data_IF_377886307826
#
_entry.id   IF_377886307826
#
_cell.length_a   1.000
_cell.length_b   1.000
_cell.length_c   1.000
_cell.angle_alpha   90.00
_cell.angle_beta   90.00
_cell.angle_gamma   90.00
#
_symmetry.space_group_name_H-M   'P 1'
#
loop_
_entity.id
_entity.type
_entity.pdbx_description
1 polymer ?
#
# COMPACT_ATOMS: atom_id res chain seq x y z
N UNK A 1 -11.10 -18.75 -18.81
CA UNK A 1 -9.52 -18.74 -17.83
C UNK A 1 -9.50 -17.44 -17.73
N UNK A 2 -9.38 -16.78 -18.65
CA UNK A 2 -8.76 -15.10 -18.74
C UNK A 2 -9.35 -14.19 -18.31
N UNK A 3 -10.56 -14.36 -18.14
CA UNK A 3 -11.47 -13.55 -17.75
C UNK A 3 -11.71 -13.46 -15.96
N UNK A 4 -11.42 -14.38 -15.57
CA UNK A 4 -11.40 -14.89 -14.20
C UNK A 4 -9.75 -14.42 -13.68
N UNK A 5 -8.97 -14.52 -14.12
CA UNK A 5 -7.64 -13.81 -13.52
C UNK A 5 -8.25 -12.14 -13.81
N UNK A 6 -8.28 -12.01 -14.66
CA UNK A 6 -8.70 -10.58 -14.63
C UNK A 6 -9.11 -9.93 -14.34
N UNK A 7 -10.66 -10.77 -13.41
CA UNK A 7 -11.19 -10.22 -12.35
C UNK A 7 -11.14 -10.52 -10.64
N UNK A 8 -9.84 -11.34 -10.40
CA UNK A 8 -9.23 -11.66 -10.05
C UNK A 8 -8.10 -10.57 -9.21
N UNK A 9 -6.97 -10.09 -10.46
CA UNK A 9 -6.49 -8.94 -10.20
C UNK A 9 -7.59 -8.03 -10.33
N UNK A 10 -7.93 -7.15 -10.58
CA UNK A 10 -9.35 -6.43 -9.75
C UNK A 10 -9.98 -6.32 -8.77
N UNK A 11 -10.21 -7.60 -8.30
CA UNK A 11 -10.40 -7.69 -6.84
C UNK A 11 -9.44 -7.09 -5.71
N UNK A 12 -8.04 -7.64 -6.14
CA UNK A 12 -7.11 -7.43 -5.67
C UNK A 12 -6.44 -6.49 -5.07
N UNK A 13 -6.81 -5.62 -5.99
CA UNK A 13 -6.27 -4.53 -6.40
C UNK A 13 -7.55 -3.23 -5.63
N UNK A 14 -8.57 -3.59 -5.60
CA UNK A 14 -9.68 -2.98 -4.96
C UNK A 14 -9.69 -3.31 -3.21
N UNK A 15 -8.91 -4.35 -2.37
CA UNK A 15 -8.90 -4.66 -1.64
C UNK A 15 -7.86 -4.07 -1.05
N UNK A 16 -6.65 -3.58 -1.25
CA UNK A 16 -5.48 -3.73 -1.30
C UNK A 16 -5.47 -1.94 -1.08
N UNK A 17 -6.61 -0.98 -2.22
CA UNK A 17 -7.00 -0.08 -2.19
C UNK A 17 -6.54 0.99 -0.78
N UNK A 18 -6.31 1.76 0.15
CA UNK A 18 -6.71 2.33 1.81
C UNK A 18 -7.81 2.91 1.36
N UNK A 19 -8.76 3.22 2.28
CA UNK A 19 -9.41 4.07 2.24
C UNK A 19 -9.14 5.52 2.56
N UNK A 20 -9.76 6.30 1.97
CA UNK A 20 -9.88 7.71 2.53
C UNK A 20 -10.94 8.21 4.08
N UNK A 21 -9.71 8.92 4.80
CA UNK A 21 -10.27 9.27 5.99
C UNK A 21 -10.16 10.74 6.08
N UNK A 22 -11.38 11.23 6.71
CA UNK A 22 -11.46 13.24 6.40
C UNK A 22 -11.07 13.66 7.21
N UNK A 23 -10.63 13.15 8.33
CA UNK A 23 -9.69 13.42 9.74
C UNK A 23 -8.03 13.47 9.54
N UNK A 24 -7.68 12.64 8.53
CA UNK A 24 -5.91 12.17 8.43
C UNK A 24 -6.17 13.58 7.50
N UNK A 25 -6.98 13.70 6.08
CA UNK A 25 -6.95 14.82 5.17
C UNK A 25 -6.86 16.32 5.92
N UNK A 26 -7.33 16.49 7.15
CA UNK A 26 -7.72 17.64 7.52
C UNK A 26 -5.63 17.59 8.66
N UNK A 27 -5.72 17.28 9.55
CA UNK A 27 -4.96 16.86 9.92
C UNK A 27 -3.34 16.99 9.28
N UNK A 28 -3.21 16.55 7.90
CA UNK A 28 -2.26 16.59 7.22
C UNK A 28 -2.51 18.01 6.14
N UNK A 29 -3.92 18.86 6.19
CA UNK A 29 -3.21 20.13 5.93
C UNK A 29 -3.28 21.28 6.84
N UNK A 30 -3.62 20.96 7.86
CA UNK A 30 -2.77 22.08 9.55
C UNK A 30 -1.53 21.49 9.58
N UNK A 31 -0.90 20.88 9.26
CA UNK A 31 0.59 20.84 9.71
C UNK A 31 0.93 21.29 7.84
N UNK A 32 0.99 20.80 6.96
CA UNK A 32 1.32 21.68 6.13
C UNK A 32 1.54 23.55 6.56
N UNK A 33 0.05 23.78 6.80
CA UNK A 33 0.21 25.12 7.16
C UNK A 33 1.43 25.17 8.14
N UNK A 34 0.82 24.90 9.15
CA UNK A 34 1.53 25.00 10.65
C UNK A 34 3.12 25.07 10.24
N UNK A 35 3.88 24.46 9.51
CA UNK A 35 5.40 23.98 9.33
C UNK A 35 6.01 24.66 7.66
N UNK A 36 4.54 25.30 7.13
CA UNK A 36 4.94 26.56 6.43
C UNK A 36 5.38 25.05 4.68
N UNK A 37 5.07 23.94 4.76
CA UNK A 37 5.77 23.00 3.70
C UNK A 37 5.30 23.28 2.23
N UNK A 38 6.54 23.56 1.64
CA UNK A 38 5.85 24.19 -0.33
C UNK A 38 5.01 22.84 -0.87
N UNK A 39 4.04 21.92 -0.45
CA UNK A 39 3.13 21.31 -1.27
C UNK A 39 1.82 21.28 -1.51
N UNK A 40 1.35 20.88 -2.27
CA UNK A 40 -0.25 20.85 -2.75
C UNK A 40 -0.73 20.42 -2.31
N UNK A 41 -2.05 21.02 -1.59
CA UNK A 41 -2.95 20.61 -0.84
C UNK A 41 -3.88 19.28 -1.96
N UNK A 42 -4.33 18.32 -1.73
CA UNK A 42 -4.96 17.36 -2.13
C UNK A 42 -5.99 16.56 -1.07
N UNK A 43 -7.07 16.14 -1.90
CA UNK A 43 -8.33 15.93 -0.91
C UNK A 43 -8.09 14.42 -0.74
N UNK A 44 -7.23 13.72 -1.69
CA UNK A 44 -6.83 12.10 -1.23
C UNK A 44 -5.87 12.34 0.05
N UNK A 45 -6.08 11.97 1.03
CA UNK A 45 -5.23 11.78 2.13
C UNK A 45 -4.09 11.22 1.85
N UNK A 46 -3.91 9.92 0.96
CA UNK A 46 -2.71 9.04 0.81
C UNK A 46 -1.97 10.08 -0.04
N UNK A 47 -2.66 10.40 -1.12
CA UNK A 47 -1.70 11.49 -2.36
C UNK A 47 -1.12 12.63 -1.45
N UNK A 48 -1.72 13.08 -0.32
CA UNK A 48 -1.05 14.38 0.12
C UNK A 48 0.04 13.46 0.94
N UNK A 49 0.11 12.11 1.84
CA UNK A 49 1.06 11.62 2.48
C UNK A 49 2.25 11.27 1.25
N UNK A 50 1.86 10.62 0.14
CA UNK A 50 2.95 10.93 -0.80
C UNK A 50 3.24 11.93 -1.40
N UNK A 51 2.30 13.06 -1.30
CA UNK A 51 3.64 14.30 -2.17
C UNK A 51 4.37 14.93 -0.73
N UNK A 52 4.06 14.84 0.90
CA UNK A 52 5.05 14.95 2.10
C UNK A 52 5.78 14.52 1.72
N UNK A 53 5.89 12.91 1.60
CA UNK A 53 7.24 11.98 1.53
C UNK A 53 7.76 12.59 0.86
N UNK A 54 7.57 13.04 -0.71
CA UNK A 54 8.15 13.75 -1.84
C UNK A 54 9.32 14.99 -1.77
N UNK A 55 8.43 15.71 -1.21
CA UNK A 55 9.16 17.07 -0.48
C UNK A 55 9.98 17.04 1.05
N UNK A 56 9.80 15.83 1.33
CA UNK A 56 10.79 15.79 2.75
C UNK A 56 11.82 14.55 2.34
N UNK A 57 11.70 13.90 1.04
CA UNK A 57 13.06 12.95 0.68
C UNK A 57 12.69 11.67 1.16
N UNK A 58 11.65 11.11 1.86
CA UNK A 58 10.94 10.12 2.45
C UNK A 58 10.82 9.13 1.18
N UNK A 59 11.09 7.55 1.52
CA UNK A 59 10.18 6.64 1.19
C UNK A 59 10.00 5.56 1.53
N UNK A 60 8.55 5.74 2.35
CA UNK A 60 8.43 4.25 3.28
C UNK A 60 6.63 4.24 2.54
N UNK A 61 5.75 5.16 2.40
CA UNK A 61 4.57 4.59 1.62
C UNK A 61 4.69 4.94 0.45
N UNK A 62 4.93 5.27 0.02
CA UNK A 62 5.55 5.56 -1.48
C UNK A 62 5.94 4.45 -2.17
N UNK A 63 7.25 4.55 -1.65
CA UNK A 63 8.55 3.25 -1.85
C UNK A 63 7.43 1.58 -1.85
N UNK A 64 7.09 1.40 -0.49
CA UNK A 64 6.41 0.55 -0.23
C UNK A 64 5.28 -0.69 -1.54
N UNK A 65 4.27 0.72 -1.71
CA UNK A 65 3.33 0.80 -2.51
C UNK A 65 3.66 0.35 -4.30
N UNK A 66 4.79 0.85 -4.21
CA UNK A 66 5.43 0.79 -6.10
C UNK A 66 6.18 -0.58 -6.06
N UNK A 67 6.35 -1.04 -4.93
CA UNK A 67 7.03 -2.67 -4.54
C UNK A 67 5.58 -3.24 -4.95
N UNK A 68 5.37 -3.36 -3.93
CA UNK A 68 3.94 -4.08 -4.27
C UNK A 68 3.02 -4.25 -5.22
N UNK A 69 2.50 -2.95 -5.86
CA UNK A 69 1.98 -2.78 -7.24
C UNK A 69 3.20 -4.17 -8.37
N UNK A 70 4.35 -3.61 -8.65
CA UNK A 70 5.36 -4.75 -8.90
C UNK A 70 5.03 -5.78 -8.97
N UNK A 71 5.15 -6.35 -7.58
CA UNK A 71 5.14 -8.05 -7.46
C UNK A 71 3.96 -8.45 -7.94
N UNK A 72 2.50 -7.72 -7.45
CA UNK A 72 1.39 -7.87 -7.93
C UNK A 72 1.03 -8.56 -9.65
N UNK A 73 1.50 -7.22 -10.03
CA UNK A 73 1.88 -7.22 -11.88
C UNK A 73 2.59 -8.63 -12.23
N UNK A 74 3.72 -8.37 -11.65
CA UNK A 74 4.92 -9.66 -11.91
C UNK A 74 4.33 -10.73 -11.75
N UNK A 75 3.89 -11.30 -10.54
CA UNK A 75 2.66 -12.89 -10.25
C UNK A 75 2.02 -13.23 -10.90
N UNK A 76 0.52 -11.78 -11.13
CA UNK A 76 -0.13 -12.50 -12.28
C UNK A 76 0.62 -12.38 -13.78
N UNK A 77 1.76 -11.89 -14.37
CA UNK A 77 2.46 -12.01 -15.76
C UNK A 77 2.86 -13.46 -15.53
N UNK A 78 3.73 -13.93 -14.30
CA UNK A 78 4.19 -15.29 -14.04
C UNK A 78 3.10 -16.19 -14.43
N UNK A 79 2.30 -16.43 -13.56
CA UNK A 79 0.71 -17.08 -13.40
C UNK A 79 0.35 -17.60 -14.43
N UNK A 80 0.33 -16.14 -15.65
CA UNK A 80 -0.27 -16.59 -16.53
C UNK A 80 0.77 -17.24 -17.70
N UNK A 81 2.01 -16.83 -17.63
CA UNK A 81 3.08 -17.39 -18.47
C UNK A 81 3.31 -19.12 -18.12
N UNK A 82 3.05 -19.89 -16.83
CA UNK A 82 3.17 -21.18 -16.27
C UNK A 82 1.35 -21.73 -16.86
N UNK A 83 0.72 -20.63 -16.88
CA UNK A 83 -0.84 -20.93 -17.25
C UNK A 83 -0.81 -21.68 -18.68
N UNK A 84 -0.19 -20.75 -19.73
CA UNK A 84 -0.14 -21.12 -21.02
C UNK A 84 0.78 -22.29 -21.13
N UNK A 85 2.22 -22.49 -20.76
CA UNK A 85 2.69 -24.13 -21.18
C UNK A 85 2.10 -24.87 -20.53
N UNK A 86 1.38 -24.80 -19.63
CA UNK A 86 0.84 -26.45 -18.94
C UNK A 86 -0.61 -26.66 -19.97
N UNK A 87 -1.07 -25.53 -20.98
CA UNK A 87 -1.94 -25.66 -21.52
C UNK A 87 -1.07 -26.11 -22.87
N UNK A 88 -0.26 -25.30 -23.56
CA UNK A 88 0.67 -25.92 -24.39
C UNK A 88 1.26 -27.68 -24.71
N UNK A 89 1.23 -27.70 -23.29
CA UNK A 89 2.26 -29.25 -22.98
C UNK A 89 0.56 -30.43 -23.20
N UNK A 90 -0.32 -29.54 -22.67
CA UNK A 90 -1.22 -30.87 -22.85
C UNK A 90 -1.98 -30.69 -24.10
N UNK A 91 -1.96 -29.62 -24.80
CA UNK A 91 -2.35 -29.93 -26.28
C UNK A 91 -1.16 -30.49 -27.11
N UNK A 92 0.23 -30.99 -26.88
CA UNK A 92 0.87 -31.45 -27.47
C UNK A 92 1.03 -32.63 -26.94
N UNK A 93 0.01 -33.54 -25.99
CA UNK A 93 0.40 -34.91 -25.44
C UNK A 93 1.38 -35.10 -24.84
N UNK A 94 2.41 -34.25 -24.15
CA UNK A 94 3.23 -34.11 -23.28
C UNK A 94 2.54 -34.42 -21.47
N UNK A 95 2.50 -35.54 -21.18
CA UNK A 95 1.82 -35.64 -19.75
C UNK A 95 3.10 -35.16 -19.18
N UNK A 96 3.95 -35.71 -19.06
CA UNK A 96 4.86 -35.95 -18.45
C UNK A 96 5.15 -33.92 -17.85
N UNK A 97 5.45 -33.30 -19.01
CA UNK A 97 6.05 -31.73 -19.20
C UNK A 97 4.78 -30.98 -18.31
N UNK A 98 3.95 -31.58 -18.86
CA UNK A 98 2.06 -30.78 -18.35
C UNK A 98 2.18 -31.08 -16.92
N UNK A 99 2.42 -32.11 -15.90
CA UNK A 99 2.60 -32.25 -14.86
C UNK A 99 3.15 -31.73 -14.05
N UNK A 100 4.25 -31.68 -13.98
CA UNK A 100 5.80 -30.78 -13.79
C UNK A 100 5.38 -29.02 -13.82
N UNK A 101 4.91 -28.53 -15.16
CA UNK A 101 4.39 -27.53 -14.68
C UNK A 101 3.25 -27.22 -13.96
N UNK A 102 2.37 -28.04 -14.03
CA UNK A 102 0.81 -28.11 -13.35
C UNK A 102 1.66 -27.75 -11.85
N UNK A 103 2.19 -28.83 -11.19
CA UNK A 103 2.93 -28.53 -9.87
C UNK A 103 3.70 -27.37 -9.50
N UNK A 104 4.90 -26.80 -10.40
CA UNK A 104 5.04 -25.40 -10.16
C UNK A 104 4.46 -24.28 -10.02
N UNK A 105 3.10 -24.60 -11.11
CA UNK A 105 1.97 -23.26 -11.14
C UNK A 105 1.14 -23.43 -9.40
N UNK A 106 0.68 -24.54 -9.37
CA UNK A 106 0.26 -25.00 -8.04
C UNK A 106 0.94 -23.91 -6.81
N UNK A 107 1.81 -24.17 -6.72
CA UNK A 107 3.04 -24.01 -5.55
C UNK A 107 3.47 -22.83 -5.71
N UNK A 108 3.55 -22.27 -6.91
CA UNK A 108 3.48 -20.61 -6.93
C UNK A 108 2.91 -19.75 -6.88
N UNK A 109 0.73 -20.18 -6.80
CA UNK A 109 -0.18 -19.72 -6.73
C UNK A 109 0.18 -19.69 -4.99
N UNK A 110 0.16 -20.46 -4.97
CA UNK A 110 0.21 -21.00 -2.75
C UNK A 110 1.01 -19.61 -2.20
N UNK A 111 2.25 -19.87 -2.81
CA UNK A 111 3.82 -19.50 -1.92
C UNK A 111 3.35 -17.93 -2.22
N UNK A 112 2.34 -17.31 -3.52
CA UNK A 112 2.53 -15.89 -3.93
C UNK A 112 0.90 -15.64 -3.45
N UNK A 113 0.47 -16.27 -2.91
CA UNK A 113 -1.23 -15.81 -2.44
C UNK A 113 -0.78 -15.44 -0.91
N UNK A 114 -0.02 -16.33 -0.04
CA UNK A 114 0.78 -16.38 1.35
C UNK A 114 1.08 -14.88 1.11
N UNK A 115 2.67 -14.96 0.15
CA UNK A 115 3.01 -13.28 0.14
C UNK A 115 1.81 -11.97 -0.35
N UNK A 116 1.60 -12.45 -1.01
CA UNK A 116 -0.25 -10.94 -0.97
C UNK A 116 -0.59 -10.75 -0.10
N UNK A 117 -1.53 -12.14 0.73
CA UNK A 117 -1.75 -11.69 2.02
C UNK A 117 -1.27 -10.60 3.47
N UNK A 118 0.15 -11.20 3.51
CA UNK A 118 0.69 -10.80 4.36
C UNK A 118 1.31 -9.05 3.99
N UNK A 119 1.72 -8.84 2.42
CA UNK A 119 1.52 -7.76 2.43
C UNK A 119 0.35 -6.87 2.46
N UNK A 120 -0.98 -7.62 2.15
CA UNK A 120 -2.20 -7.05 2.71
C UNK A 120 -2.48 -6.61 3.39
N UNK A 121 -1.93 -7.35 4.86
CA UNK A 121 -2.13 -7.22 6.63
C UNK A 121 -1.75 -5.92 6.44
N UNK A 122 -0.05 -5.94 6.23
CA UNK A 122 0.99 -4.82 6.61
C UNK A 122 0.90 -3.63 6.18
N UNK A 123 -0.21 -3.15 4.77
CA UNK A 123 -0.15 -1.96 4.31
C UNK A 123 -1.60 -1.50 4.97
N UNK A 124 -2.42 -2.50 5.55
CA UNK A 124 -3.44 -2.03 6.14
C UNK A 124 -3.56 -2.09 7.75
N UNK A 125 -2.44 -2.75 8.29
CA UNK A 125 -1.91 -2.52 10.12
C UNK A 125 -1.32 -1.24 9.95
N UNK A 126 0.06 -1.40 9.67
CA UNK A 126 1.44 -0.48 10.29
C UNK A 126 2.02 0.68 8.89
N UNK A 127 1.55 0.21 7.72
CA UNK A 127 2.26 1.26 6.88
C UNK A 127 2.05 2.65 6.96
N UNK A 128 0.94 2.99 7.27
CA UNK A 128 0.16 4.09 7.21
C UNK A 128 0.67 4.71 8.38
N UNK A 129 0.54 4.25 9.37
CA UNK A 129 0.85 5.02 10.38
C UNK A 129 2.76 5.13 10.77
N UNK A 130 3.25 4.21 10.07
CA UNK A 130 4.66 4.15 10.07
C UNK A 130 5.25 5.07 9.47
N UNK A 131 4.73 5.53 8.13
CA UNK A 131 4.81 7.10 6.97
C UNK A 131 4.83 7.81 7.93
N UNK A 132 3.08 8.59 8.76
CA UNK A 132 3.16 8.89 9.10
C UNK A 132 4.26 9.41 10.50
N UNK A 133 4.52 8.26 11.30
CA UNK A 133 5.37 8.82 12.30
C UNK A 133 7.26 8.83 11.87
N UNK A 134 7.40 8.45 10.58
CA UNK A 134 8.66 8.91 9.95
C UNK A 134 8.30 10.70 8.98
N UNK A 135 7.08 10.89 8.82
CA UNK A 135 7.16 12.02 7.99
C UNK A 135 7.11 13.02 9.50
N UNK A 136 6.23 12.85 10.34
CA UNK A 136 6.41 13.91 11.19
C UNK A 136 7.57 13.67 12.21
N UNK A 137 8.63 12.68 12.51
CA UNK A 137 9.61 12.65 13.11
C UNK A 137 10.88 13.78 11.94
N UNK A 138 10.52 13.74 10.82
CA UNK A 138 11.52 14.24 9.86
C UNK A 138 11.03 15.83 10.25
N UNK A 139 9.95 16.65 10.24
CA UNK A 139 9.69 17.99 10.46
C UNK A 139 10.05 18.42 11.54
N UNK A 140 9.67 17.69 12.30
CA UNK A 140 9.82 17.16 14.14
C UNK A 140 10.24 16.57 15.22
N UNK A 141 11.12 16.11 15.20
CA UNK A 141 11.92 15.18 16.20
C UNK A 141 11.21 15.30 17.31
N UNK A 142 10.50 16.54 17.77
CA UNK A 142 9.74 16.46 19.07
C UNK A 142 8.58 16.24 19.28
N UNK A 143 8.17 16.10 17.95
CA UNK A 143 6.50 15.52 17.91
C UNK A 143 5.82 14.18 18.46
N UNK A 144 4.64 14.34 19.59
CA UNK A 144 4.59 13.46 19.94
C UNK A 144 3.68 12.10 18.93
N UNK A 145 4.72 10.79 19.15
CA UNK A 145 4.22 10.10 17.97
C UNK A 145 3.18 9.16 18.44
N UNK A 146 3.29 8.57 20.03
CA UNK A 146 2.82 7.85 20.86
C UNK A 146 1.32 7.63 19.86
N UNK A 147 0.61 8.63 19.60
CA UNK A 147 -0.84 8.68 19.09
C UNK A 147 -1.27 7.96 18.14
N UNK A 148 0.00 7.68 17.23
CA UNK A 148 -0.16 6.50 16.30
C UNK A 148 -0.33 5.47 16.56
N UNK A 149 -0.10 4.86 17.38
CA UNK A 149 -0.48 3.35 18.02
C UNK A 149 -2.56 2.96 18.14
N UNK A 150 -2.61 4.19 18.64
CA UNK A 150 -4.05 4.15 18.54
C UNK A 150 -5.10 3.58 17.59
N UNK A 151 -6.62 2.92 17.92
CA UNK A 151 -7.19 2.54 16.89
C UNK A 151 -7.81 3.29 16.45
N UNK A 152 -7.99 4.51 16.67
CA UNK A 152 -8.81 6.17 15.74
C UNK A 152 -7.30 6.62 15.48
N UNK A 153 -6.11 6.33 15.27
CA UNK A 153 -4.64 7.15 15.48
C UNK A 153 -5.29 8.92 14.30
N UNK A 154 -6.39 8.40 13.15
CA UNK A 154 -6.33 9.67 12.64
C UNK A 154 -7.09 10.68 13.07
N UNK A 155 -8.02 10.13 14.04
CA UNK A 155 -8.53 11.01 14.92
C UNK A 155 -7.57 12.32 16.42
N UNK A 156 -7.48 11.09 16.71
CA UNK A 156 -6.10 11.71 17.24
C UNK A 156 -4.88 12.75 16.79
N UNK A 157 -4.51 12.25 15.42
CA UNK A 157 -3.73 13.06 14.73
C UNK A 157 -4.52 14.40 14.84
N UNK A 158 -5.72 14.70 14.17
CA UNK A 158 -6.34 15.79 14.08
C UNK A 158 -6.53 16.60 14.89
N UNK A 159 -6.96 15.75 16.43
CA UNK A 159 -7.07 16.85 17.52
C UNK A 159 -5.50 17.06 17.89
N UNK A 160 -4.44 16.45 17.85
CA UNK A 160 -3.47 16.95 18.44
C UNK A 160 -2.86 17.79 17.18
N UNK A 161 -3.33 18.06 15.97
CA UNK A 161 -2.84 19.36 14.84
C UNK A 161 -4.24 20.08 15.64
N UNK A 162 -5.00 20.10 15.97
CA UNK A 162 -5.90 21.35 16.32
C UNK A 162 -5.88 21.97 17.67
N UNK A 163 -5.24 21.09 18.89
CA UNK A 163 -4.60 21.48 19.79
C UNK A 163 -3.29 22.57 19.58
N UNK A 164 -2.69 22.39 19.02
CA UNK A 164 -1.25 23.00 18.36
C UNK A 164 -1.91 24.01 17.51
N UNK A 165 -2.81 23.70 16.71
CA UNK A 165 -3.16 25.75 16.59
C UNK A 165 -3.85 26.02 17.26
N UNK A 166 -4.52 25.83 18.13
CA UNK A 166 -5.22 26.50 19.13
C UNK A 166 -3.93 27.82 19.91
N UNK A 167 -3.01 27.09 20.04
CA UNK A 167 -1.79 27.97 21.13
C UNK A 167 -1.35 28.88 20.00
N UNK A 168 -2.05 29.00 18.87
CA UNK A 168 -1.15 30.24 18.28
C UNK A 168 -2.27 31.60 17.69
N UNK A 169 -3.19 30.88 18.48
CA UNK A 169 -4.50 32.31 18.31
C UNK A 169 -4.84 32.79 19.25
#
# INVERSE_FOLDING_TARGET
MIQLMVIAFFVVLLVIMPKNNKEERKAAHLLIDKYGIQVAKKNNPVRQMALLEVALGISTYRGSRKKTFIFIGGFFVIAFILGYLTYFFGINRNITATIIVGIILTLFLIAGTIIMFVIAIRQASSLRTDAWAKILNTIDPQFPVEFLNEKKWQKAFLAQMESMNEQLA
#
